data_IF_189228579966
#
_entry.id   IF_189228579966
#
_cell.length_a   1.000
_cell.length_b   1.000
_cell.length_c   1.000
_cell.angle_alpha   90.00
_cell.angle_beta   90.00
_cell.angle_gamma   90.00
#
_symmetry.space_group_name_H-M   'P 1'
#
loop_
_entity.id
_entity.type
_entity.pdbx_description
1 polymer ?
#
# COMPACT_ATOMS: atom_id res chain seq x y z
N UNK A 1 -33.18 -15.70 -13.99
CA UNK A 1 -32.34 -16.82 -13.15
C UNK A 1 -32.90 -17.67 -12.29
N UNK A 2 -33.49 -18.98 -12.40
CA UNK A 2 -33.86 -20.05 -11.69
C UNK A 2 -33.64 -19.84 -9.98
N UNK A 3 -33.85 -19.36 -9.41
CA UNK A 3 -33.70 -19.73 -7.76
C UNK A 3 -33.79 -21.16 -7.49
N UNK A 4 -32.84 -21.82 -7.48
CA UNK A 4 -32.72 -23.24 -6.53
C UNK A 4 -32.23 -22.68 -5.41
N UNK A 5 -33.21 -23.64 -4.63
CA UNK A 5 -33.21 -23.02 -3.36
C UNK A 5 -32.19 -23.75 -2.26
N UNK A 6 -31.57 -24.57 -2.93
CA UNK A 6 -30.24 -26.01 -2.33
C UNK A 6 -28.65 -25.13 -2.42
N UNK A 7 -28.78 -24.09 -3.41
CA UNK A 7 -27.39 -23.36 -3.25
C UNK A 7 -27.49 -22.37 -2.37
N UNK A 8 -26.52 -21.82 -2.06
CA UNK A 8 -25.89 -20.60 -0.86
C UNK A 8 -24.63 -20.63 -1.54
N UNK A 9 -24.79 -18.61 -1.54
CA UNK A 9 -22.78 -18.23 -2.03
C UNK A 9 -22.80 -17.13 -1.21
N UNK A 10 -20.99 -17.45 -1.17
CA UNK A 10 -20.27 -16.22 -0.07
C UNK A 10 -20.63 -15.01 -1.13
N UNK A 11 -20.78 -13.96 -0.18
CA UNK A 11 -20.73 -12.38 -0.56
C UNK A 11 -20.73 -11.55 0.26
N UNK A 12 -20.35 -10.48 -0.01
CA UNK A 12 -20.68 -9.14 0.29
C UNK A 12 -22.24 -8.59 0.67
N UNK A 13 -22.52 -7.82 1.56
CA UNK A 13 -23.79 -7.22 1.94
C UNK A 13 -24.41 -6.68 0.71
N UNK A 14 -23.51 -5.50 -0.88
CA UNK A 14 -24.15 -4.62 -1.75
C UNK A 14 -24.53 -6.28 -3.05
N UNK A 15 -24.31 -7.48 -2.58
CA UNK A 15 -25.23 -8.46 -3.74
C UNK A 15 -26.49 -9.05 -3.03
N UNK A 16 -26.53 -8.53 -1.76
CA UNK A 16 -27.96 -8.77 -1.14
C UNK A 16 -28.93 -7.93 -1.70
N UNK A 17 -28.72 -6.86 -1.64
CA UNK A 17 -29.39 -5.61 -2.24
C UNK A 17 -29.63 -5.67 -3.68
N UNK A 18 -28.60 -5.85 -4.43
CA UNK A 18 -28.70 -5.85 -6.32
C UNK A 18 -29.33 -7.26 -6.97
N UNK A 19 -28.90 -8.21 -5.96
CA UNK A 19 -30.47 -9.79 -6.50
C UNK A 19 -31.11 -10.14 -5.99
N UNK A 20 -31.37 -9.58 -4.45
CA UNK A 20 -32.59 -9.71 -4.03
C UNK A 20 -32.88 -10.98 -2.98
N UNK A 21 -31.12 -10.98 -2.57
CA UNK A 21 -30.87 -12.94 -2.08
C UNK A 21 -31.23 -12.68 -0.29
N UNK A 22 -31.99 -13.81 0.07
CA UNK A 22 -32.04 -13.65 1.46
C UNK A 22 -30.77 -14.00 1.80
N UNK A 23 -30.27 -13.36 3.24
CA UNK A 23 -29.03 -13.61 4.06
C UNK A 23 -29.17 -14.67 5.25
N UNK A 24 -29.12 -16.06 4.95
CA UNK A 24 -29.06 -16.47 5.99
C UNK A 24 -27.69 -16.72 7.32
N UNK A 25 -26.37 -16.60 6.77
CA UNK A 25 -25.27 -16.00 7.83
C UNK A 25 -25.01 -14.88 7.79
N UNK A 26 -24.75 -14.22 8.93
CA UNK A 26 -23.37 -12.88 8.81
C UNK A 26 -22.04 -13.50 9.68
N UNK A 27 -21.25 -12.44 8.97
CA UNK A 27 -19.44 -12.73 9.62
C UNK A 27 -19.11 -14.24 9.36
N UNK A 28 -19.25 -14.75 8.19
CA UNK A 28 -18.96 -15.82 7.87
C UNK A 28 -17.24 -16.39 7.69
N UNK A 29 -16.31 -15.19 7.84
CA UNK A 29 -15.19 -15.82 7.67
C UNK A 29 -14.62 -16.41 8.78
N UNK A 30 -13.60 -16.95 8.26
CA UNK A 30 -12.59 -17.74 9.08
C UNK A 30 -11.67 -16.81 9.75
N UNK A 31 -11.53 -15.76 9.68
CA UNK A 31 -10.32 -14.61 10.26
C UNK A 31 -11.12 -13.46 10.39
N UNK A 32 -11.52 -12.59 11.56
CA UNK A 32 -12.10 -11.30 11.76
C UNK A 32 -11.00 -10.46 11.09
N UNK A 33 -10.00 -11.00 10.96
CA UNK A 33 -8.80 -9.68 10.40
C UNK A 33 -8.94 -9.39 8.95
N UNK A 34 -9.75 -10.52 8.05
CA UNK A 34 -9.56 -10.24 7.38
C UNK A 34 -9.56 -10.04 6.01
N UNK A 35 -9.25 -8.51 6.02
CA UNK A 35 -9.66 -7.08 5.35
C UNK A 35 -8.99 -6.77 3.82
N UNK A 36 -9.53 -6.64 3.13
CA UNK A 36 -9.08 -6.20 1.48
C UNK A 36 -8.42 -4.46 1.74
N UNK A 37 -7.71 -3.84 1.33
CA UNK A 37 -7.46 -2.38 1.56
C UNK A 37 -7.36 -2.21 0.00
N UNK A 38 -8.35 -1.14 -0.21
CA UNK A 38 -8.30 -0.52 -1.55
C UNK A 38 -7.60 0.99 -1.92
N UNK A 39 -7.12 1.18 -2.45
CA UNK A 39 -6.74 3.17 -2.72
C UNK A 39 -7.89 3.92 -3.98
N UNK A 40 -8.18 4.79 -2.97
CA UNK A 40 -8.71 5.83 -4.24
C UNK A 40 -7.81 6.45 -4.75
N UNK A 41 -7.72 6.51 -5.90
CA UNK A 41 -7.23 7.04 -6.70
C UNK A 41 -7.58 8.51 -7.32
N UNK A 42 -6.28 9.77 -7.23
CA UNK A 42 -7.00 11.37 -7.55
C UNK A 42 -5.71 11.45 -7.88
N UNK A 43 -5.76 12.77 -8.82
CA UNK A 43 -5.43 13.72 -9.10
C UNK A 43 -4.35 14.86 -7.95
N UNK A 44 -5.44 14.90 -6.87
CA UNK A 44 -4.99 16.24 -6.26
C UNK A 44 -4.77 15.38 -5.21
N UNK A 45 -3.68 16.36 -4.39
CA UNK A 45 -3.16 16.00 -3.38
C UNK A 45 -3.16 16.22 -2.66
N UNK A 46 -3.23 15.32 -1.30
CA UNK A 46 -3.88 15.18 0.51
C UNK A 46 -3.18 16.20 0.99
N UNK A 47 -3.89 17.04 1.86
CA UNK A 47 -3.10 17.50 3.16
C UNK A 47 -2.95 16.88 4.15
N UNK A 48 -1.25 16.94 4.82
CA UNK A 48 -0.76 16.37 5.82
C UNK A 48 -2.31 16.33 6.79
N UNK A 49 -2.37 15.08 7.57
CA UNK A 49 -3.51 15.17 8.30
C UNK A 49 -3.19 14.73 10.13
N UNK A 50 -1.47 14.52 10.15
CA UNK A 50 -0.98 14.27 11.29
C UNK A 50 -0.98 12.47 11.66
N UNK A 51 -1.78 12.26 11.50
CA UNK A 51 -1.13 10.45 10.71
C UNK A 51 -2.00 10.21 9.65
N UNK A 52 -0.56 9.98 8.79
CA UNK A 52 -0.55 10.20 7.59
C UNK A 52 0.53 8.47 7.25
N UNK A 53 0.22 8.37 5.98
CA UNK A 53 0.97 7.02 5.18
C UNK A 53 1.67 7.42 4.32
N UNK A 54 2.38 7.16 3.56
CA UNK A 54 3.27 7.57 2.54
C UNK A 54 3.41 6.26 1.92
N UNK A 55 3.47 5.91 0.20
CA UNK A 55 3.65 5.16 -0.70
C UNK A 55 4.09 5.53 -1.79
N UNK A 56 5.13 4.77 -2.11
CA UNK A 56 6.64 5.21 -3.16
C UNK A 56 6.77 3.64 -3.63
N UNK A 57 7.23 4.37 -4.84
CA UNK A 57 8.03 3.24 -5.58
C UNK A 57 9.69 3.37 -5.98
N UNK A 58 10.54 2.75 -5.46
CA UNK A 58 11.92 2.91 -5.14
C UNK A 58 12.49 2.14 -6.63
N UNK A 59 13.14 2.23 -7.44
CA UNK A 59 13.45 1.50 -8.39
C UNK A 59 14.71 1.29 -9.03
N UNK A 60 15.91 0.38 -7.86
CA UNK A 60 17.79 -0.11 -7.76
C UNK A 60 17.92 -0.74 -8.63
N UNK A 61 19.78 -0.99 -8.78
CA UNK A 61 20.56 -1.87 -9.87
C UNK A 61 20.31 -3.14 -8.15
N UNK A 62 20.18 -4.17 -9.03
CA UNK A 62 20.27 -5.66 -8.30
C UNK A 62 21.64 -5.91 -7.82
N UNK A 63 22.38 -4.75 -6.88
CA UNK A 63 23.67 -5.41 -6.81
C UNK A 63 23.65 -5.67 -4.85
N UNK A 64 24.87 -6.50 -4.06
CA UNK A 64 24.79 -6.49 -3.15
C UNK A 64 24.46 -5.29 -2.33
N UNK A 65 23.92 -5.13 -0.96
CA UNK A 65 23.56 -4.46 -0.18
C UNK A 65 22.76 -3.01 -0.73
N UNK A 66 22.07 -2.71 -1.86
CA UNK A 66 21.41 -1.73 -2.25
C UNK A 66 20.24 -1.99 -1.83
N UNK A 67 19.45 -2.80 -1.54
CA UNK A 67 18.05 -2.57 -0.52
C UNK A 67 18.67 -1.88 1.03
N UNK A 68 19.99 -2.10 1.44
CA UNK A 68 19.88 -1.63 2.86
C UNK A 68 20.49 -0.36 2.78
N UNK A 69 21.17 0.31 1.92
CA UNK A 69 21.33 1.41 1.62
C UNK A 69 20.30 2.52 1.35
N UNK A 70 19.20 1.81 0.24
CA UNK A 70 17.98 2.69 0.35
C UNK A 70 17.22 2.58 1.92
N UNK A 71 17.00 1.35 2.73
CA UNK A 71 16.20 1.58 4.23
C UNK A 71 17.12 2.70 5.11
N UNK A 72 18.29 2.76 5.10
CA UNK A 72 18.98 3.20 6.23
C UNK A 72 18.65 4.39 6.43
N UNK A 73 18.14 5.46 4.87
CA UNK A 73 17.85 6.84 5.73
C UNK A 73 16.48 7.10 6.34
N UNK A 74 15.46 6.26 6.31
CA UNK A 74 14.76 6.13 6.36
C UNK A 74 14.60 5.73 8.29
N UNK A 75 15.67 4.57 8.52
CA UNK A 75 15.92 4.24 9.98
C UNK A 75 16.66 5.34 10.64
N UNK A 76 17.69 5.60 9.76
CA UNK A 76 17.89 7.01 10.53
C UNK A 76 17.36 8.49 10.60
N UNK A 77 16.21 8.72 10.50
CA UNK A 77 15.27 9.93 10.28
C UNK A 77 13.89 9.39 11.43
N UNK A 78 13.86 7.86 11.91
CA UNK A 78 13.16 7.55 12.76
C UNK A 78 11.74 7.45 12.34
N UNK A 79 12.08 6.69 10.64
CA UNK A 79 10.85 7.07 10.12
C UNK A 79 10.33 5.10 9.85
N UNK A 80 9.54 5.36 10.36
CA UNK A 80 8.58 3.44 10.66
C UNK A 80 8.08 3.44 8.83
N UNK A 81 9.03 1.95 8.45
CA UNK A 81 8.03 1.01 7.49
C UNK A 81 7.21 0.04 7.57
N UNK A 82 5.79 0.33 7.10
CA UNK A 82 4.82 -0.41 7.55
C UNK A 82 4.88 -1.70 6.55
N UNK A 83 5.14 -1.26 4.92
CA UNK A 83 5.51 -2.64 3.85
C UNK A 83 6.73 -2.47 3.25
N UNK A 84 7.38 -3.64 2.90
CA UNK A 84 8.23 -3.61 1.69
C UNK A 84 8.25 -4.70 1.03
N UNK A 85 7.89 -4.40 -0.42
CA UNK A 85 7.43 -5.56 -1.51
C UNK A 85 8.48 -5.12 -2.70
N UNK A 86 9.38 -6.03 -2.67
CA UNK A 86 10.13 -6.25 -4.20
C UNK A 86 9.31 -7.50 -5.08
N UNK A 87 9.26 -6.41 -6.87
CA UNK A 87 9.12 -6.55 -7.95
C UNK A 87 10.12 -7.02 -8.59
N UNK A 88 10.22 -7.62 -9.65
CA UNK A 88 11.51 -7.27 -10.86
C UNK A 88 10.46 -6.02 -11.63
N UNK A 89 11.65 -5.04 -11.83
CA UNK A 89 11.09 -3.62 -12.31
C UNK A 89 11.72 -4.43 -14.59
N UNK A 90 10.63 -3.91 -14.92
CA UNK A 90 10.33 -4.49 -16.69
C UNK A 90 11.45 -3.66 -17.52
N UNK A 91 12.23 -2.63 -16.30
CA UNK A 91 12.96 -1.67 -17.43
C UNK A 91 14.50 -2.16 -17.53
N UNK A 92 14.54 -3.56 -17.85
CA UNK A 92 16.15 -3.96 -18.01
C UNK A 92 15.71 -5.56 -17.53
N UNK A 93 17.40 -5.63 -17.87
CA UNK A 93 18.25 -7.03 -17.07
C UNK A 93 18.59 -6.59 -15.46
N UNK A 94 18.00 -6.86 -14.36
CA UNK A 94 18.71 -6.95 -13.10
C UNK A 94 18.35 -5.65 -12.76
N UNK A 95 16.87 -5.36 -12.46
CA UNK A 95 17.02 -3.98 -11.76
C UNK A 95 15.23 -4.58 -10.75
N UNK A 96 15.05 -4.30 -9.57
CA UNK A 96 14.22 -4.45 -8.69
C UNK A 96 13.47 -2.69 -8.61
N UNK A 97 11.98 -3.18 -8.48
CA UNK A 97 11.35 -2.04 -8.34
C UNK A 97 10.94 -2.48 -6.75
N UNK A 98 10.76 -1.79 -5.16
CA UNK A 98 10.69 -1.78 -4.25
C UNK A 98 9.58 -0.90 -3.89
N UNK A 99 7.92 -1.32 -3.27
CA UNK A 99 7.19 -0.90 -3.28
C UNK A 99 6.89 -0.41 -1.84
N UNK A 100 7.16 0.35 -1.54
CA UNK A 100 7.18 0.61 0.51
C UNK A 100 6.13 1.64 0.54
N UNK A 101 5.34 1.30 1.85
CA UNK A 101 4.98 2.20 2.27
C UNK A 101 5.34 2.49 3.93
N UNK A 102 4.92 3.69 4.21
CA UNK A 102 5.65 4.16 5.48
C UNK A 102 4.68 5.24 6.14
N UNK A 103 5.13 5.49 7.50
CA UNK A 103 4.61 6.32 8.46
C UNK A 103 4.90 7.48 7.82
N UNK A 104 3.78 8.78 8.27
CA UNK A 104 4.30 10.01 7.75
C UNK A 104 4.07 10.61 6.42
N UNK A 105 3.71 12.11 6.26
CA UNK A 105 2.99 11.99 5.20
C UNK A 105 4.42 12.99 4.57
N UNK A 106 4.68 13.07 3.33
CA UNK A 106 5.78 13.45 2.50
C UNK A 106 6.38 14.82 2.68
N UNK A 107 5.24 15.62 3.31
CA UNK A 107 5.42 17.23 3.79
C UNK A 107 6.63 17.62 5.17
N UNK A 108 6.03 16.07 5.99
CA UNK A 108 6.93 15.87 6.77
C UNK A 108 8.08 15.98 7.13
N UNK A 109 9.60 16.41 7.98
CA UNK A 109 10.21 17.14 7.86
C UNK A 109 11.46 16.13 7.68
N UNK A 110 10.95 14.81 8.69
CA UNK A 110 12.09 13.41 8.31
C UNK A 110 11.72 12.89 7.47
N UNK A 111 10.66 12.59 6.81
CA UNK A 111 10.23 11.68 5.41
C UNK A 111 10.94 12.20 4.51
N UNK A 112 10.79 14.04 4.39
CA UNK A 112 11.27 14.38 3.24
C UNK A 112 12.70 14.56 3.30
N UNK A 113 13.37 14.22 4.38
CA UNK A 113 15.04 14.24 4.29
C UNK A 113 14.96 12.72 3.97
N UNK A 114 14.53 12.11 4.25
CA UNK A 114 14.76 10.34 3.84
C UNK A 114 14.38 10.02 2.27
N UNK A 115 13.40 10.51 1.80
CA UNK A 115 13.09 10.72 0.79
C UNK A 115 14.30 11.22 -0.39
N UNK A 116 14.95 12.65 0.12
CA UNK A 116 15.60 12.48 -0.56
C UNK A 116 17.07 12.13 -0.78
N UNK A 117 17.42 11.59 0.13
CA UNK A 117 18.45 10.71 0.85
C UNK A 117 18.40 9.38 0.18
N UNK A 118 17.23 8.75 -0.01
CA UNK A 118 16.94 7.64 -1.18
C UNK A 118 16.63 8.23 -3.06
N UNK A 119 16.58 9.02 -2.77
CA UNK A 119 16.39 9.76 -4.52
C UNK A 119 18.08 9.97 -5.34
N UNK A 120 19.05 10.20 -3.78
CA UNK A 120 20.19 10.24 -4.44
C UNK A 120 20.96 8.70 -4.81
N UNK A 121 20.04 7.84 -4.53
CA UNK A 121 20.99 6.43 -4.36
C UNK A 121 20.05 5.12 -5.58
N UNK A 122 18.64 6.62 -5.56
CA UNK A 122 17.77 5.48 -6.49
C UNK A 122 18.22 5.64 -8.43
N UNK A 123 17.46 4.90 -8.78
CA UNK A 123 17.66 4.82 -10.41
C UNK A 123 16.13 5.82 -10.50
N UNK A 124 15.27 5.61 -10.16
CA UNK A 124 14.03 6.34 -9.69
C UNK A 124 13.57 5.76 -8.34
N UNK A 125 12.87 7.25 -8.23
CA UNK A 125 11.98 7.07 -6.63
C UNK A 125 10.50 8.07 -7.56
N UNK A 126 9.54 7.59 -7.18
CA UNK A 126 8.27 7.85 -7.08
C UNK A 126 7.16 7.64 -6.45
N UNK A 127 6.72 9.23 -5.39
CA UNK A 127 5.99 9.24 -4.46
C UNK A 127 4.64 9.30 -5.33
N UNK A 128 3.81 7.62 -4.81
CA UNK A 128 2.70 7.74 -5.28
C UNK A 128 1.65 8.59 -4.29
N UNK A 129 1.63 8.74 -3.35
CA UNK A 129 1.12 9.64 -2.57
C UNK A 129 1.22 9.75 -0.94
N UNK A 130 0.41 10.70 -0.30
CA UNK A 130 0.19 10.39 1.18
C UNK A 130 -1.09 10.80 1.27
N UNK A 131 -1.46 10.00 2.56
CA UNK A 131 -3.16 9.97 2.76
C UNK A 131 -3.09 9.90 4.19
N UNK A 132 -4.50 9.61 4.44
CA UNK A 132 -4.46 9.46 6.11
C UNK A 132 -4.33 8.17 6.40
N UNK A 133 -4.15 7.96 7.72
CA UNK A 133 -4.25 6.22 7.80
C UNK A 133 -5.95 5.68 7.84
N UNK A 134 -5.94 4.84 7.48
CA UNK A 134 -7.14 4.09 7.93
C UNK A 134 -7.71 4.01 9.33
N UNK A 135 -8.60 4.48 10.24
CA UNK A 135 -9.32 4.07 11.49
C UNK A 135 -9.95 3.06 11.28
N UNK A 136 -9.55 1.93 11.79
CA UNK A 136 -10.12 0.72 12.10
C UNK A 136 -10.81 0.84 13.13
#
# INVERSE_FOLDING_TARGET
MAKNPQLAALAGDPAQKRYGLRVEARCVEDAPDNCTRFFVLGRQAVAPSGDDRTSLVVTMKNEPGTLLRALEPFSAAEVNLLRVESRPARLGQWTYAFFVDLEGHREDEAVRGALGAVEALALDLRVLGSYPRPQR
#
